data_IF_457547604692
#
_entry.id   IF_457547604692
#
_cell.length_a   1.000
_cell.length_b   1.000
_cell.length_c   1.000
_cell.angle_alpha   90.00
_cell.angle_beta   90.00
_cell.angle_gamma   90.00
#
_symmetry.space_group_name_H-M   'P 1'
#
loop_
_entity.id
_entity.type
_entity.pdbx_description
1 polymer ?
#
# COMPACT_ATOMS: atom_id res chain seq x y z
N UNK A 1 -13.83 -5.77 -25.16
CA UNK A 1 -14.06 -5.29 -23.71
C UNK A 1 -12.88 -4.43 -22.99
N UNK A 2 -12.48 -5.45 -22.59
CA UNK A 2 -11.10 -5.74 -21.49
C UNK A 2 -9.86 -4.60 -22.08
N UNK A 3 -9.98 -4.92 -23.42
CA UNK A 3 -8.90 -3.76 -23.85
C UNK A 3 -9.49 -2.36 -23.62
N UNK A 4 -10.43 -2.54 -23.74
CA UNK A 4 -11.31 -1.09 -23.84
C UNK A 4 -10.94 -0.38 -22.74
N UNK A 5 -11.83 -1.06 -21.38
CA UNK A 5 -11.25 -0.51 -19.94
C UNK A 5 -10.24 -0.07 -19.47
N UNK A 6 -9.00 -1.05 -19.65
CA UNK A 6 -7.69 -0.88 -19.80
C UNK A 6 -6.68 0.12 -20.07
N UNK A 7 -7.41 0.36 -21.75
CA UNK A 7 -6.65 1.85 -21.79
C UNK A 7 -7.39 3.62 -22.11
N UNK A 8 -8.31 2.96 -20.95
CA UNK A 8 -9.38 4.35 -20.82
C UNK A 8 -8.14 4.94 -19.40
N UNK A 9 -8.27 6.30 -20.04
CA UNK A 9 -6.99 7.33 -18.93
C UNK A 9 -8.02 7.07 -17.73
N UNK A 10 -7.71 7.01 -16.05
CA UNK A 10 -8.37 6.80 -14.73
C UNK A 10 -7.89 8.16 -14.16
N UNK A 11 -8.60 8.13 -12.97
CA UNK A 11 -8.03 9.06 -11.87
C UNK A 11 -8.72 7.66 -10.57
N UNK A 12 -7.85 7.81 -9.82
CA UNK A 12 -8.30 7.24 -8.52
C UNK A 12 -8.13 7.55 -7.60
N UNK A 13 -8.81 7.95 -7.09
CA UNK A 13 -9.21 9.11 -5.79
C UNK A 13 -9.57 8.30 -4.23
N UNK A 14 -9.50 6.96 -4.79
CA UNK A 14 -10.47 6.03 -3.40
C UNK A 14 -8.76 5.04 -3.24
N UNK A 15 -7.93 5.08 -2.44
CA UNK A 15 -6.94 4.19 -2.35
C UNK A 15 -6.35 4.21 -1.40
N UNK A 16 -6.20 3.05 0.13
CA UNK A 16 -5.20 2.92 0.82
C UNK A 16 -4.07 2.09 0.47
N UNK A 17 -3.05 3.10 1.12
CA UNK A 17 -1.38 3.01 0.31
C UNK A 17 -1.28 1.40 0.91
N UNK A 18 -1.42 1.02 2.20
CA UNK A 18 -1.13 -0.29 2.94
C UNK A 18 -2.36 -1.32 2.28
N UNK A 19 -3.53 -1.08 2.20
CA UNK A 19 -3.99 -2.01 1.23
C UNK A 19 -3.30 -2.13 -0.14
N UNK A 20 -2.66 -1.88 -1.02
CA UNK A 20 -2.16 -2.06 -1.80
C UNK A 20 -1.19 -3.25 -1.82
N UNK A 21 -0.42 -3.26 -0.51
CA UNK A 21 0.13 -4.19 -0.17
C UNK A 21 0.07 -5.78 -0.62
N UNK A 22 0.25 -6.59 -1.84
CA UNK A 22 0.02 -7.69 -2.14
C UNK A 22 1.22 -8.67 -1.10
N UNK A 23 0.67 -9.82 -0.81
CA UNK A 23 1.24 -10.93 -0.57
C UNK A 23 3.05 -11.46 -0.56
N UNK A 24 2.99 -11.08 -1.62
CA UNK A 24 4.32 -11.61 -2.28
C UNK A 24 5.27 -10.22 -1.86
N UNK A 25 4.82 -8.89 -1.26
CA UNK A 25 5.86 -7.82 -1.27
C UNK A 25 5.66 -8.06 0.75
N UNK A 26 4.78 -8.48 0.98
CA UNK A 26 4.77 -8.54 2.27
C UNK A 26 5.58 -9.46 2.66
N UNK A 27 5.44 -10.82 2.25
CA UNK A 27 6.65 -11.76 2.32
C UNK A 27 8.09 -11.30 2.32
N UNK A 28 8.54 -10.67 1.21
CA UNK A 28 9.71 -10.21 1.11
C UNK A 28 10.07 -8.80 2.24
N UNK A 29 9.47 -8.15 2.52
CA UNK A 29 9.57 -7.38 3.28
C UNK A 29 9.75 -7.91 5.17
N UNK A 30 8.82 -8.87 5.36
CA UNK A 30 8.96 -9.66 6.67
C UNK A 30 10.14 -10.18 6.51
N UNK A 31 10.53 -10.81 5.65
CA UNK A 31 11.84 -11.81 5.31
C UNK A 31 13.63 -10.51 5.73
N UNK A 32 13.05 -9.28 5.37
CA UNK A 32 14.27 -8.16 5.27
C UNK A 32 14.14 -7.88 6.40
N UNK A 33 12.89 -7.72 6.72
CA UNK A 33 13.01 -7.19 8.71
C UNK A 33 13.38 -7.85 9.34
N UNK A 34 13.26 -9.47 9.49
CA UNK A 34 13.17 -10.60 10.40
C UNK A 34 11.84 -10.62 10.88
N UNK A 35 11.10 -10.10 10.15
CA UNK A 35 9.43 -10.11 10.95
C UNK A 35 8.78 -11.72 10.74
N UNK A 36 8.18 -12.32 11.61
CA UNK A 36 7.53 -13.80 11.67
C UNK A 36 6.25 -13.36 11.19
N UNK A 37 5.61 -13.58 10.05
CA UNK A 37 4.46 -13.83 9.26
C UNK A 37 3.16 -14.83 10.39
N UNK A 38 2.08 -14.23 10.57
CA UNK A 38 1.53 -15.40 11.33
C UNK A 38 0.72 -16.62 10.22
N UNK A 39 1.16 -16.34 8.98
CA UNK A 39 0.72 -17.37 7.58
C UNK A 39 2.07 -17.86 7.17
N UNK A 40 2.55 -19.24 6.99
CA UNK A 40 3.35 -20.00 6.39
C UNK A 40 3.63 -19.51 4.90
N UNK A 41 2.58 -19.41 3.91
CA UNK A 41 3.08 -18.93 2.44
C UNK A 41 1.68 -17.61 1.83
N UNK A 42 2.48 -17.35 1.04
CA UNK A 42 1.25 -16.56 0.26
C UNK A 42 0.33 -16.96 -0.33
N UNK A 43 -0.13 -18.06 -0.28
CA UNK A 43 -1.52 -19.07 -0.57
C UNK A 43 -2.09 -18.97 0.65
N UNK A 44 -1.64 -18.98 1.97
CA UNK A 44 -2.23 -18.73 3.11
C UNK A 44 -2.72 -17.54 3.02
N UNK A 45 -2.26 -16.52 2.62
CA UNK A 45 -2.67 -15.06 3.12
C UNK A 45 -3.81 -14.96 2.10
N UNK A 46 -3.68 -15.46 0.67
CA UNK A 46 -4.64 -15.40 -0.36
C UNK A 46 -6.22 -15.98 -0.07
N UNK A 47 -6.07 -17.44 0.74
CA UNK A 47 -7.08 -17.94 1.42
C UNK A 47 -7.64 -17.59 2.68
N UNK A 48 -6.91 -16.34 3.08
CA UNK A 48 -7.26 -15.73 4.50
C UNK A 48 -8.15 -14.40 3.88
N UNK A 49 -7.97 -13.88 2.41
CA UNK A 49 -8.53 -12.67 1.74
C UNK A 49 -10.20 -13.16 1.48
N UNK A 50 -11.10 -14.10 2.60
CA UNK A 50 -12.31 -14.23 3.00
C UNK A 50 -12.72 -13.69 3.70
N UNK A 51 -13.52 -12.26 3.48
CA UNK A 51 -13.95 -11.26 4.46
C UNK A 51 -15.43 -11.38 4.76
N UNK A 52 -15.81 -11.70 6.20
CA UNK A 52 -17.46 -11.74 6.64
C UNK A 52 -17.94 -9.94 6.64
N UNK A 53 -16.78 -9.00 7.04
CA UNK A 53 -17.18 -7.73 7.27
C UNK A 53 -15.97 -7.08 7.18
N UNK A 54 -16.06 -5.96 7.08
CA UNK A 54 -15.12 -4.67 7.63
C UNK A 54 -13.67 -4.90 8.73
N UNK A 55 -14.40 -5.50 10.03
CA UNK A 55 -13.50 -6.12 11.24
C UNK A 55 -12.48 -7.20 10.40
N UNK A 56 -12.73 -8.44 9.81
CA UNK A 56 -12.33 -9.59 9.68
C UNK A 56 -10.91 -9.08 8.49
N UNK A 57 -11.60 -8.12 7.46
CA UNK A 57 -10.51 -7.27 6.67
C UNK A 57 -9.46 -6.34 7.70
N UNK A 58 -9.90 -6.03 8.70
CA UNK A 58 -9.01 -4.68 9.02
C UNK A 58 -7.76 -5.83 9.92
N UNK A 59 -8.38 -6.88 10.57
CA UNK A 59 -7.06 -7.69 11.44
C UNK A 59 -6.45 -7.92 10.56
N UNK A 60 -6.32 -8.34 8.85
CA UNK A 60 -5.12 -8.60 8.42
C UNK A 60 -4.63 -7.89 7.48
N UNK A 61 -5.09 -6.60 7.77
CA UNK A 61 -4.73 -4.84 6.69
C UNK A 61 -3.39 -4.59 8.13
N UNK A 62 -4.15 -4.61 9.25
CA UNK A 62 -3.15 -4.60 10.15
C UNK A 62 -1.80 -5.33 10.38
N UNK A 63 -2.03 -6.73 10.44
CA UNK A 63 -0.73 -7.59 10.33
C UNK A 63 -0.24 -7.50 9.07
N UNK A 64 -0.40 -6.91 7.56
CA UNK A 64 0.37 -6.97 6.60
C UNK A 64 1.02 -5.33 7.10
N UNK A 65 0.36 -4.36 8.04
CA UNK A 65 1.53 -3.27 8.08
C UNK A 65 2.88 -3.42 8.91
N UNK A 66 2.54 -4.66 9.73
CA UNK A 66 3.67 -5.15 10.70
C UNK A 66 5.02 -5.08 9.93
N UNK A 67 5.07 -5.26 8.79
CA UNK A 67 6.07 -5.69 7.82
C UNK A 67 6.80 -3.90 7.76
N UNK A 68 6.08 -2.94 7.36
CA UNK A 68 6.18 -2.03 7.02
C UNK A 68 7.13 -0.75 8.07
N UNK A 69 8.37 -0.45 8.04
CA UNK A 69 9.24 -0.55 9.65
C UNK A 69 10.26 1.08 8.73
N UNK A 70 10.83 0.84 7.44
CA UNK A 70 12.13 1.70 7.07
C UNK A 70 11.28 2.44 6.33
N UNK A 71 11.98 3.44 5.49
CA UNK A 71 11.41 4.63 4.56
C UNK A 71 11.46 3.88 3.55
N UNK A 72 12.35 2.64 3.07
CA UNK A 72 12.23 1.94 1.77
C UNK A 72 11.13 1.09 1.74
N UNK A 73 11.10 0.90 3.05
CA UNK A 73 9.39 -0.43 2.78
C UNK A 73 8.41 0.72 2.22
N UNK A 74 8.59 1.23 2.86
CA UNK A 74 7.41 2.28 1.96
C UNK A 74 7.17 3.03 0.91
N UNK A 75 8.07 3.00 0.51
CA UNK A 75 8.72 3.24 -1.33
C UNK A 75 8.22 2.01 -1.97
N UNK A 76 8.79 0.50 -1.35
CA UNK A 76 8.25 -0.39 -1.94
C UNK A 76 6.98 -1.32 -2.41
N UNK A 77 6.09 -0.62 -1.16
CA UNK A 77 4.78 -0.60 -1.31
C UNK A 77 4.23 0.12 -2.24
N UNK A 78 4.56 1.84 -2.00
CA UNK A 78 4.21 2.49 -3.04
C UNK A 78 4.37 2.55 -4.43
N UNK A 79 5.78 2.13 -4.47
CA UNK A 79 6.20 2.03 -5.82
C UNK A 79 5.32 0.67 -6.90
N UNK A 80 5.41 -0.20 -6.06
CA UNK A 80 4.43 -1.33 -6.25
C UNK A 80 3.12 -1.00 -6.86
N UNK A 81 2.59 -0.31 -6.06
CA UNK A 81 1.07 0.01 -6.40
C UNK A 81 1.62 1.01 -7.55
N UNK A 82 1.98 2.09 -7.58
CA UNK A 82 2.19 2.85 -8.41
C UNK A 82 2.50 2.21 -10.11
N UNK A 83 3.29 1.33 -10.52
CA UNK A 83 3.63 0.25 -11.23
C UNK A 83 2.43 -0.27 -11.90
N UNK A 84 1.47 -0.84 -10.89
CA UNK A 84 0.04 -1.62 -11.49
C UNK A 84 -1.05 -0.55 -12.23
N UNK A 85 -0.90 0.77 -10.90
CA UNK A 85 -1.75 1.66 -11.55
C UNK A 85 -1.32 2.19 -12.97
N UNK A 86 -0.22 2.61 -13.26
CA UNK A 86 0.58 2.60 -15.00
C UNK A 86 -0.18 2.10 -15.98
N UNK A 87 0.20 0.78 -15.56
CA UNK A 87 -0.68 -0.30 -16.28
C UNK A 87 -1.92 -0.37 -16.88
N UNK A 88 -2.44 -0.34 -15.54
CA UNK A 88 -4.40 -0.32 -15.83
C UNK A 88 -4.72 1.47 -16.55
N UNK A 89 -3.41 2.09 -16.96
CA UNK A 89 -4.00 3.61 -16.97
C UNK A 89 -4.56 4.40 -16.28
N UNK A 90 -4.28 4.22 -15.11
CA UNK A 90 -4.58 5.47 -14.40
C UNK A 90 -3.01 6.65 -14.36
N UNK A 91 -3.57 8.16 -14.64
CA UNK A 91 -2.91 9.63 -15.08
C UNK A 91 -3.14 10.13 -13.51
N UNK A 92 -4.29 10.00 -12.81
CA UNK A 92 -3.57 10.88 -11.30
C UNK A 92 -4.55 9.67 -10.49
N UNK A 93 -3.75 9.68 -9.00
CA UNK A 93 -4.28 8.99 -7.77
C UNK A 93 -4.18 10.20 -6.50
N UNK A 94 -5.21 10.11 -5.84
CA UNK A 94 -4.98 10.86 -4.56
C UNK A 94 -4.93 9.18 -3.41
N UNK A 95 -4.35 9.46 -2.99
CA UNK A 95 -3.52 8.15 -2.13
C UNK A 95 -4.31 8.44 -0.68
N UNK A 96 -4.55 7.54 -0.12
CA UNK A 96 -4.98 7.70 1.56
C UNK A 96 -3.92 7.29 2.70
N UNK A 97 -3.05 7.07 3.69
CA UNK A 97 -2.64 6.72 4.15
C UNK A 97 -2.62 6.80 5.73
N UNK A 98 -2.20 5.92 6.61
CA UNK A 98 -2.89 5.83 8.25
C UNK A 98 -1.93 5.88 8.83
N UNK A 99 -1.33 7.22 9.30
CA UNK A 99 0.14 7.51 9.61
C UNK A 99 0.18 6.87 11.00
N UNK A 100 -1.51 7.01 12.10
CA UNK A 100 -1.44 6.28 13.10
C UNK A 100 -1.12 4.83 13.22
N UNK A 101 -1.56 4.14 12.19
CA UNK A 101 -1.14 2.82 12.48
C UNK A 101 0.15 2.52 12.16
N UNK A 102 1.07 3.38 11.76
CA UNK A 102 2.53 3.29 11.93
C UNK A 102 3.53 3.69 13.27
N UNK A 103 2.75 4.82 13.52
CA UNK A 103 3.72 5.74 14.77
C UNK A 103 2.89 4.87 15.70
N UNK A 104 1.95 4.58 16.05
CA UNK A 104 1.68 3.76 17.25
C UNK A 104 2.75 2.35 17.67
N UNK A 105 3.50 2.32 16.56
CA UNK A 105 4.52 1.16 16.26
C UNK A 105 5.82 1.78 16.85
N UNK A 106 6.01 2.61 16.68
CA UNK A 106 7.48 3.04 17.12
C UNK A 106 7.69 4.36 16.17
N UNK A 107 7.27 3.89 14.83
CA UNK A 107 8.21 4.07 13.54
C UNK A 107 7.70 5.90 13.64
N UNK A 108 9.10 6.63 13.11
CA UNK A 108 8.53 8.12 13.06
C UNK A 108 8.11 8.55 11.72
N UNK A 109 6.57 9.36 11.82
CA UNK A 109 6.13 9.94 11.03
C UNK A 109 6.87 10.12 9.51
N UNK A 110 7.86 11.32 9.87
CA UNK A 110 8.57 11.13 8.62
C UNK A 110 9.25 10.16 7.69
N UNK A 111 9.69 8.91 8.72
CA UNK A 111 9.79 7.56 7.99
C UNK A 111 8.78 7.29 6.86
N UNK A 112 7.51 7.49 7.27
CA UNK A 112 6.22 6.95 6.19
C UNK A 112 6.34 8.01 5.47
N UNK A 113 5.98 9.16 5.48
CA UNK A 113 6.15 10.42 4.34
C UNK A 113 7.37 10.38 3.62
N UNK A 114 8.20 10.23 3.99
CA UNK A 114 9.79 10.41 3.04
C UNK A 114 9.55 9.34 2.08
N UNK A 115 9.09 7.63 2.49
CA UNK A 115 9.02 6.87 1.65
C UNK A 115 7.80 7.03 0.53
N UNK A 116 6.87 7.23 1.13
CA UNK A 116 5.64 7.52 0.47
C UNK A 116 6.00 8.54 -0.65
N UNK A 117 6.33 10.20 -0.22
CA UNK A 117 6.58 10.70 -1.44
C UNK A 117 7.99 10.79 -1.99
N UNK A 118 8.93 10.29 -1.84
CA UNK A 118 9.55 10.15 -2.85
C UNK A 118 8.82 9.04 -3.65
N UNK A 119 8.33 7.77 -3.75
CA UNK A 119 7.56 7.13 -4.96
C UNK A 119 7.04 8.23 -6.04
N UNK A 120 5.81 8.86 -5.26
CA UNK A 120 5.20 9.72 -5.72
C UNK A 120 6.18 10.53 -6.39
N UNK A 121 7.07 11.32 -6.11
CA UNK A 121 8.13 11.95 -7.39
C UNK A 121 8.25 11.13 -8.74
N UNK A 122 8.99 9.96 -7.89
CA UNK A 122 9.28 8.70 -9.31
C UNK A 122 8.19 8.82 -10.22
N UNK A 123 6.58 8.50 -9.34
CA UNK A 123 5.76 7.96 -10.65
C UNK A 123 5.64 9.23 -11.32
N UNK A 124 5.57 10.56 -11.24
CA UNK A 124 5.64 11.78 -11.82
C UNK A 124 6.69 11.82 -12.98
N UNK A 125 8.03 11.33 -12.70
CA UNK A 125 8.57 11.46 -13.69
C UNK A 125 8.81 10.33 -14.35
N UNK A 126 8.69 9.50 -14.16
CA UNK A 126 8.34 7.95 -15.05
C UNK A 126 7.69 7.63 -15.46
N UNK A 127 6.34 8.22 -15.07
CA UNK A 127 5.04 7.46 -15.87
C UNK A 127 4.33 9.15 -15.94
N UNK A 128 4.44 9.98 -15.90
CA UNK A 128 3.62 10.86 -16.20
C UNK A 128 2.20 10.82 -15.32
N UNK A 129 2.62 10.33 -14.05
CA UNK A 129 1.42 10.02 -13.15
C UNK A 129 1.25 11.20 -11.90
N UNK A 130 0.68 11.97 -11.75
CA UNK A 130 0.47 12.53 -11.06
C UNK A 130 -0.26 12.32 -9.85
N UNK A 131 0.03 13.02 -8.18
CA UNK A 131 -0.64 11.97 -7.34
C UNK A 131 -0.75 13.92 -6.35
N UNK A 132 -1.82 13.12 -4.94
CA UNK A 132 -1.58 14.14 -3.99
C UNK A 132 -1.79 12.69 -2.89
N UNK A 133 -1.28 13.09 -1.50
CA UNK A 133 -1.21 12.46 -0.53
C UNK A 133 -2.68 13.01 0.11
N UNK A 134 -3.34 11.75 1.04
CA UNK A 134 -4.49 12.38 1.74
C UNK A 134 -4.23 11.66 3.02
N UNK A 135 -3.80 12.31 4.15
CA UNK A 135 -3.63 12.07 5.31
C UNK A 135 -4.94 11.32 6.14
N UNK A 136 -5.23 10.24 6.54
CA UNK A 136 -6.27 9.48 7.39
C UNK A 136 -6.26 9.39 8.77
N UNK A 137 -7.06 9.66 9.32
CA UNK A 137 -7.02 9.69 11.02
C UNK A 137 -8.07 8.28 11.60
N UNK A 138 -7.44 7.67 12.22
CA UNK A 138 -8.25 6.15 12.80
C UNK A 138 -9.04 6.72 13.54
N UNK A 139 -10.54 6.10 13.24
CA UNK A 139 -11.43 6.67 13.88
C UNK A 139 -11.86 5.63 15.49
N UNK A 140 -11.12 4.80 15.28
CA UNK A 140 -11.55 3.90 16.47
C UNK A 140 -10.23 3.90 17.54
N UNK A 141 -9.24 5.50 17.75
CA UNK A 141 -8.69 5.64 18.51
C UNK A 141 -8.76 6.67 19.76
#
# INVERSE_FOLDING_TARGET
MEAFIHHIPKAELHIHIEGSLEPELMFELAAKNGIRLPFESVADVRRAYDFTDLQSFLDIYYQGAQVLLTEDDFYQMTWAYIQKAAEQNVRHTEIFFDPQTHTARGIKFETVLKGIHRALLDAGQQHGLSSNLIMCFLRHL
#
